data_IF_464448990619
#
_entry.id   IF_464448990619
#
_cell.length_a   1.000
_cell.length_b   1.000
_cell.length_c   1.000
_cell.angle_alpha   90.00
_cell.angle_beta   90.00
_cell.angle_gamma   90.00
#
_symmetry.space_group_name_H-M   'P 1'
#
loop_
_entity.id
_entity.type
_entity.pdbx_description
1 polymer ?
#
# COMPACT_ATOMS: atom_id res chain seq x y z
N UNK A 1 13.35 -5.57 15.16
CA UNK A 1 12.01 -6.52 13.96
C UNK A 1 12.26 -5.67 13.04
N UNK A 2 11.86 -5.76 11.59
CA UNK A 2 12.16 -5.45 10.50
C UNK A 2 10.66 -5.79 9.66
N UNK A 3 10.11 -4.93 9.05
CA UNK A 3 8.74 -5.11 8.50
C UNK A 3 8.87 -4.34 7.11
N UNK A 4 8.43 -4.80 5.92
CA UNK A 4 8.44 -4.49 5.19
C UNK A 4 6.96 -3.93 4.65
N UNK A 5 7.16 -2.37 4.26
CA UNK A 5 5.62 -2.20 4.17
C UNK A 5 5.56 -1.35 2.31
N UNK A 6 5.10 -2.01 1.49
CA UNK A 6 4.60 -1.86 0.29
C UNK A 6 3.73 -0.80 0.08
N UNK A 7 4.23 -0.08 -0.59
CA UNK A 7 2.63 0.82 -1.23
C UNK A 7 2.87 0.69 -2.88
N UNK A 8 1.68 -0.11 -3.40
CA UNK A 8 1.27 -0.34 -4.59
C UNK A 8 0.74 1.05 -5.34
N UNK A 9 1.56 1.17 -6.96
CA UNK A 9 0.95 2.15 -8.13
C UNK A 9 2.31 1.82 -9.22
N UNK A 10 1.98 3.27 -9.94
CA UNK A 10 2.87 2.71 -11.38
C UNK A 10 4.02 3.67 -10.86
N UNK A 11 5.20 3.86 -11.41
CA UNK A 11 6.29 4.61 -11.55
C UNK A 11 6.00 5.59 -13.32
N UNK A 12 6.22 6.94 -13.08
CA UNK A 12 5.80 8.17 -14.18
C UNK A 12 4.91 9.16 -13.79
N UNK A 13 5.44 10.15 -14.30
CA UNK A 13 4.39 11.48 -13.51
C UNK A 13 3.05 11.28 -13.88
N UNK A 14 2.51 11.00 -14.89
CA UNK A 14 1.63 10.38 -16.08
C UNK A 14 0.59 9.99 -14.53
N UNK A 15 1.06 8.87 -13.95
CA UNK A 15 0.25 7.93 -12.88
C UNK A 15 -0.21 8.40 -11.28
N UNK A 16 1.03 9.69 -11.17
CA UNK A 16 1.04 10.25 -9.55
C UNK A 16 0.28 10.37 -9.03
N UNK A 17 -1.26 11.33 -10.06
CA UNK A 17 -1.99 11.48 -9.13
C UNK A 17 -3.40 10.60 -9.23
N UNK A 18 -2.85 9.33 -9.92
CA UNK A 18 -4.51 8.24 -10.08
C UNK A 18 -4.49 7.78 -8.64
N UNK A 19 -6.19 7.35 -8.96
CA UNK A 19 -6.17 6.27 -7.34
C UNK A 19 -5.84 4.98 -7.70
N UNK A 20 -5.45 4.77 -8.57
CA UNK A 20 -4.32 3.17 -8.19
C UNK A 20 -2.40 3.88 -8.10
N UNK A 21 -2.71 4.59 -8.05
CA UNK A 21 -1.39 5.56 -6.93
C UNK A 21 -1.91 5.61 -5.54
N UNK A 22 -2.77 4.82 -4.97
CA UNK A 22 -2.97 5.64 -3.82
C UNK A 22 -2.26 5.27 -2.41
N UNK A 23 -1.36 3.78 -3.23
CA UNK A 23 -0.34 3.09 -1.67
C UNK A 23 1.23 4.07 -2.19
N UNK A 24 1.69 4.77 -3.04
CA UNK A 24 2.24 5.23 -3.12
C UNK A 24 2.20 6.73 -2.51
N UNK A 25 1.08 7.13 -2.39
CA UNK A 25 0.86 8.58 -1.63
C UNK A 25 0.41 7.99 -0.26
N UNK A 26 0.31 7.18 0.45
CA UNK A 26 0.19 6.70 1.85
C UNK A 26 1.51 6.71 2.41
N UNK A 27 2.79 6.23 1.37
CA UNK A 27 3.63 5.88 1.89
C UNK A 27 5.04 7.21 2.00
N UNK A 28 4.21 8.33 1.00
CA UNK A 28 4.90 9.28 0.86
C UNK A 28 4.65 10.15 2.33
N UNK A 29 3.50 10.14 2.11
CA UNK A 29 2.71 10.99 3.67
C UNK A 29 3.89 10.26 5.10
N UNK A 30 3.55 9.23 5.39
CA UNK A 30 4.23 8.40 6.26
C UNK A 30 5.54 8.56 6.18
N UNK A 31 6.06 8.89 5.62
CA UNK A 31 7.49 9.48 5.09
C UNK A 31 7.82 10.55 5.40
N UNK A 32 6.93 11.41 4.91
CA UNK A 32 7.17 13.13 5.03
C UNK A 32 6.83 13.43 6.73
N UNK A 33 6.17 12.26 7.32
CA UNK A 33 5.94 12.54 8.78
C UNK A 33 6.74 12.09 9.86
N UNK A 34 7.08 11.32 8.93
CA UNK A 34 8.74 10.77 9.96
C UNK A 34 9.87 11.11 9.48
N UNK A 35 10.02 12.07 8.62
CA UNK A 35 11.49 12.93 8.15
C UNK A 35 12.19 11.86 7.41
N UNK A 36 12.03 10.34 7.20
CA UNK A 36 12.45 9.64 6.26
C UNK A 36 12.06 10.28 4.51
N UNK A 37 13.25 9.74 3.68
CA UNK A 37 13.25 10.49 2.56
C UNK A 37 13.32 9.12 1.37
N UNK A 38 12.99 8.92 0.65
CA UNK A 38 12.72 7.66 -0.28
C UNK A 38 14.01 7.44 -1.32
N UNK A 39 14.59 7.02 -1.35
CA UNK A 39 16.01 7.22 -2.79
C UNK A 39 15.81 6.02 -3.64
N UNK A 40 15.76 5.91 -5.06
CA UNK A 40 16.14 4.95 -5.42
C UNK A 40 16.96 3.31 -5.55
N UNK A 41 16.31 2.55 -5.64
CA UNK A 41 16.85 1.70 -5.08
C UNK A 41 16.59 0.17 -5.98
N UNK A 42 16.61 -0.67 -6.29
CA UNK A 42 16.68 -1.27 -7.08
C UNK A 42 15.12 -1.87 -7.09
N UNK A 43 14.71 -2.15 -7.95
CA UNK A 43 13.02 -2.48 -8.36
C UNK A 43 12.49 -1.65 -7.75
N UNK A 44 12.57 0.04 -7.26
CA UNK A 44 11.60 0.69 -6.39
C UNK A 44 12.63 1.80 -5.77
N UNK A 45 11.61 2.35 -5.72
CA UNK A 45 12.49 3.84 -4.45
C UNK A 45 11.83 3.73 -2.75
N UNK A 46 12.91 3.28 -1.71
CA UNK A 46 12.91 3.01 -0.80
C UNK A 46 13.30 3.80 0.42
N UNK A 47 12.63 3.83 1.53
CA UNK A 47 13.10 4.83 2.87
C UNK A 47 12.34 3.71 3.83
N UNK A 48 13.86 4.40 4.74
CA UNK A 48 13.70 3.71 6.33
C UNK A 48 13.25 4.38 7.57
N UNK A 49 12.59 4.00 8.06
CA UNK A 49 12.37 4.55 9.48
C UNK A 49 12.14 3.73 10.67
N UNK A 50 12.73 4.11 11.85
CA UNK A 50 12.13 3.20 12.80
C UNK A 50 11.57 4.09 13.85
N UNK A 51 10.22 3.13 14.21
CA UNK A 51 9.56 3.51 15.16
C UNK A 51 9.43 2.43 16.79
N UNK A 52 9.35 2.88 17.47
CA UNK A 52 9.35 2.10 19.32
C UNK A 52 10.10 0.94 18.78
N UNK A 53 11.38 0.85 18.32
CA UNK A 53 12.33 0.28 18.30
C UNK A 53 12.25 -1.09 17.15
N UNK A 54 11.57 -0.73 16.38
CA UNK A 54 11.46 -1.60 14.86
C UNK A 54 12.14 -0.74 13.69
N UNK A 55 11.89 -1.07 12.63
CA UNK A 55 12.57 -0.72 11.13
C UNK A 55 11.76 -0.59 10.20
N UNK A 56 11.23 -0.06 9.72
CA UNK A 56 10.36 0.08 8.54
C UNK A 56 10.87 0.14 7.39
N UNK A 57 10.71 -0.87 6.32
CA UNK A 57 11.73 -0.46 4.93
C UNK A 57 10.04 -0.04 4.37
N UNK A 58 10.06 1.11 3.97
CA UNK A 58 8.96 1.81 3.05
C UNK A 58 9.27 1.47 1.48
N UNK A 59 8.61 0.54 0.47
CA UNK A 59 8.98 0.39 -0.49
C UNK A 59 7.67 0.56 -1.60
N UNK A 60 8.20 1.52 -2.45
CA UNK A 60 7.37 2.21 -3.76
C UNK A 60 7.96 1.06 -5.04
N UNK A 61 7.83 0.15 -5.56
CA UNK A 61 8.06 -0.91 -6.32
C UNK A 61 8.33 0.59 -7.86
N UNK A 62 9.07 0.54 -8.23
CA UNK A 62 9.46 1.17 -9.99
C UNK A 62 9.11 0.51 -11.13
N UNK A 63 8.44 -0.99 -10.90
CA UNK A 63 7.95 -2.25 -11.91
C UNK A 63 6.50 -1.28 -11.95
N UNK A 64 5.95 -1.78 -13.10
CA UNK A 64 4.94 -1.43 -13.64
C UNK A 64 4.03 -2.56 -12.50
N UNK A 65 2.71 -2.06 -12.09
CA UNK A 65 1.76 -2.64 -11.22
C UNK A 65 1.68 -4.21 -11.45
N UNK A 66 1.59 -4.84 -12.91
CA UNK A 66 1.67 -6.12 -12.99
C UNK A 66 2.92 -6.65 -12.31
N UNK A 67 3.89 -6.20 -12.24
CA UNK A 67 4.90 -6.69 -11.77
C UNK A 67 5.22 -6.63 -10.74
N UNK A 68 4.43 -5.92 -9.77
CA UNK A 68 5.09 -5.54 -8.27
C UNK A 68 5.74 -7.14 -7.60
N UNK A 69 5.38 -8.13 -7.41
CA UNK A 69 5.76 -9.11 -6.40
C UNK A 69 7.15 -9.02 -6.92
N UNK A 70 7.81 -8.80 -8.17
CA UNK A 70 9.38 -8.93 -8.25
C UNK A 70 10.12 -8.24 -7.28
N UNK A 71 9.36 -6.55 -7.23
CA UNK A 71 9.96 -5.65 -6.04
C UNK A 71 9.94 -6.22 -4.60
N UNK A 72 8.75 -6.70 -4.37
CA UNK A 72 8.62 -7.02 -3.08
C UNK A 72 9.22 -8.33 -2.88
N UNK A 73 9.30 -9.17 -3.50
CA UNK A 73 10.53 -10.77 -3.29
C UNK A 73 11.77 -10.43 -3.04
N UNK A 74 12.32 -9.61 -3.87
CA UNK A 74 13.38 -9.18 -4.19
C UNK A 74 13.61 -8.56 -2.42
N UNK A 75 12.84 -7.07 -2.12
CA UNK A 75 13.28 -6.98 -1.21
C UNK A 75 12.85 -7.75 0.38
N UNK A 76 12.42 -8.22 0.39
CA UNK A 76 12.08 -9.78 1.61
C UNK A 76 12.87 -10.60 1.51
N UNK A 77 14.06 -10.83 0.74
CA UNK A 77 14.96 -11.77 0.78
C UNK A 77 16.03 -11.01 0.77
N UNK A 78 15.80 -9.29 0.40
CA UNK A 78 17.93 -8.70 0.51
C UNK A 78 17.40 -8.37 2.18
N UNK A 79 16.28 -7.82 2.92
CA UNK A 79 15.76 -7.28 4.23
C UNK A 79 16.07 -8.37 5.25
N UNK A 80 15.42 -9.85 4.74
CA UNK A 80 15.42 -10.35 5.61
C UNK A 80 14.37 -10.78 6.52
N UNK A 81 13.00 -10.22 5.31
CA UNK A 81 11.89 -10.09 6.13
C UNK A 81 11.05 -11.06 6.57
N UNK A 82 10.34 -11.71 7.54
CA UNK A 82 9.70 -12.60 7.45
C UNK A 82 8.45 -12.25 6.80
N UNK A 83 7.67 -13.33 6.85
CA UNK A 83 5.85 -13.05 5.93
C UNK A 83 5.30 -12.73 6.59
N UNK A 84 4.91 -12.34 7.88
CA UNK A 84 4.30 -11.90 8.61
C UNK A 84 4.43 -10.62 9.30
N UNK A 85 5.79 -10.23 8.65
CA UNK A 85 6.05 -8.86 8.98
C UNK A 85 5.91 -8.17 7.46
N UNK A 86 5.25 -8.38 6.55
CA UNK A 86 5.02 -8.14 5.19
C UNK A 86 3.71 -7.38 5.28
N UNK A 87 3.33 -5.86 4.89
CA UNK A 87 2.35 -5.03 4.37
C UNK A 87 2.25 -4.25 3.13
N UNK A 88 1.05 -4.80 3.10
CA UNK A 88 0.74 -4.32 1.01
C UNK A 88 -0.40 -3.18 1.28
N UNK A 89 -0.05 -2.03 1.18
CA UNK A 89 -0.92 -1.02 0.85
C UNK A 89 -2.02 -1.15 -0.48
N UNK A 90 -3.04 -0.96 -1.07
CA UNK A 90 -3.11 -1.23 -2.54
C UNK A 90 -4.91 -0.19 -2.38
N UNK A 91 -4.97 -0.03 -3.68
CA UNK A 91 -6.48 0.52 -4.01
C UNK A 91 -7.37 -0.64 -3.91
N UNK A 92 -8.89 0.10 -3.66
CA UNK A 92 -9.46 -1.35 -3.73
C UNK A 92 -11.19 -0.45 -4.50
N UNK A 93 -11.39 -1.11 -5.22
CA UNK A 93 -12.67 -0.07 -5.97
C UNK A 93 -13.84 -0.68 -5.27
N UNK A 94 -14.10 -1.82 -4.63
CA UNK A 94 -14.98 -2.28 -4.12
C UNK A 94 -15.52 -1.52 -2.52
N UNK A 95 -14.63 -0.59 -1.97
CA UNK A 95 -15.02 -0.25 -0.87
C UNK A 95 -14.97 1.43 -1.29
N UNK A 96 -15.90 2.33 -0.47
CA UNK A 96 -16.31 3.21 -0.68
C UNK A 96 -14.90 4.13 -0.45
N UNK A 97 -15.25 5.72 -0.94
CA UNK A 97 -13.63 6.29 -0.75
C UNK A 97 -13.25 6.87 0.85
N UNK A 98 -11.95 6.41 0.80
CA UNK A 98 -11.36 6.45 2.27
C UNK A 98 -11.25 5.51 3.17
N UNK A 99 -11.80 4.34 3.05
CA UNK A 99 -12.36 3.29 3.68
C UNK A 99 -10.84 2.52 4.01
N UNK A 100 -10.67 2.13 5.17
CA UNK A 100 -9.68 1.72 5.65
C UNK A 100 -9.86 -0.25 6.04
N UNK A 101 -9.51 -0.93 5.03
CA UNK A 101 -9.63 -2.81 5.42
C UNK A 101 -8.23 -3.00 5.47
N UNK A 102 -7.95 -3.98 6.34
CA UNK A 102 -7.00 -4.81 6.18
C UNK A 102 -7.33 -6.02 6.71
N UNK A 103 -6.45 -7.32 6.02
CA UNK A 103 -7.12 -8.57 5.97
C UNK A 103 -5.70 -9.33 5.87
N UNK A 104 -5.49 -10.43 7.05
CA UNK A 104 -4.27 -10.88 6.85
C UNK A 104 -3.86 -11.87 5.70
N UNK A 105 -4.96 -12.43 4.97
CA UNK A 105 -4.91 -12.70 3.22
C UNK A 105 -6.42 -12.40 2.58
N UNK A 106 -6.38 -13.54 1.45
CA UNK A 106 -7.15 -13.10 1.01
C UNK A 106 -6.79 -13.01 -1.09
N UNK A 107 -7.83 -13.10 -1.70
CA UNK A 107 -7.69 -13.16 -3.02
C UNK A 107 -7.42 -11.66 -3.68
N UNK A 108 -6.98 -11.42 -4.42
CA UNK A 108 -6.55 -10.47 -5.08
C UNK A 108 -7.43 -9.04 -5.66
N UNK A 109 -8.75 -9.96 -5.67
CA UNK A 109 -10.33 -9.53 -5.99
C UNK A 109 -10.25 -8.86 -7.58
N UNK A 110 -8.88 -8.79 -8.44
CA UNK A 110 -8.93 -8.38 -9.37
C UNK A 110 -7.34 -7.42 -9.76
N UNK A 111 -7.01 -7.19 -8.81
CA UNK A 111 -6.21 -6.39 -8.36
C UNK A 111 -4.55 -6.91 -9.03
N UNK A 112 -4.07 -6.51 -10.19
CA UNK A 112 -2.94 -6.86 -10.84
C UNK A 112 -1.91 -7.06 -10.10
N UNK A 113 -1.25 -6.04 -9.29
CA UNK A 113 -0.17 -6.01 -8.41
C UNK A 113 -0.26 -7.06 -7.48
N UNK A 114 -1.52 -6.91 -6.50
CA UNK A 114 -1.78 -8.10 -5.40
C UNK A 114 -1.67 -9.53 -6.08
N UNK A 115 -1.94 -9.54 -7.04
CA UNK A 115 -2.13 -11.03 -8.26
C UNK A 115 -0.72 -11.26 -8.48
N UNK A 116 0.24 -10.54 -8.83
CA UNK A 116 1.41 -10.81 -9.34
C UNK A 116 2.38 -11.16 -7.99
N UNK A 117 1.66 -10.67 -6.72
CA UNK A 117 2.71 -10.68 -5.28
C UNK A 117 2.64 -11.55 -5.30
N UNK A 118 0.82 -12.58 -5.06
CA UNK A 118 0.79 -13.64 -4.19
C UNK A 118 1.45 -15.23 -5.59
N UNK A 119 1.72 -14.97 -6.87
CA UNK A 119 1.88 -15.70 -7.54
C UNK A 119 3.79 -15.73 -7.31
N UNK A 120 4.19 -14.67 -7.54
CA UNK A 120 5.98 -14.12 -7.00
C UNK A 120 5.95 -15.52 -5.59
N UNK A 121 5.50 -15.10 -4.45
CA UNK A 121 5.48 -15.39 -3.19
C UNK A 121 4.88 -16.74 -2.94
N UNK A 122 4.22 -17.60 -4.00
CA UNK A 122 4.19 -18.55 -3.59
C UNK A 122 2.51 -19.12 -3.10
N UNK A 123 1.91 -17.37 -2.50
CA UNK A 123 1.18 -17.76 -0.98
C UNK A 123 0.30 -16.15 -1.68
N UNK A 124 -1.33 -16.37 -1.06
CA UNK A 124 -1.92 -15.42 -0.89
C UNK A 124 -2.21 -15.08 0.76
N UNK A 125 -1.64 -15.92 1.56
CA UNK A 125 -1.78 -15.46 2.89
C UNK A 125 -0.26 -14.41 3.42
N UNK A 126 -0.53 -13.37 2.89
CA UNK A 126 0.22 -11.64 3.49
C UNK A 126 -0.55 -10.65 3.83
N UNK A 127 -0.31 -9.95 4.75
CA UNK A 127 -0.97 -8.76 5.28
C UNK A 127 -1.26 -7.72 4.28
N UNK A 128 -2.60 -7.50 3.89
CA UNK A 128 -2.71 -6.06 3.35
C UNK A 128 -3.91 -4.78 3.45
N UNK A 129 -3.32 -3.83 3.49
CA UNK A 129 -4.42 -2.79 3.50
C UNK A 129 -4.71 -1.99 2.25
N UNK A 130 -6.23 -2.08 2.11
CA UNK A 130 -6.74 -1.69 1.45
C UNK A 130 -7.68 -0.02 1.73
N UNK A 131 -7.34 0.81 0.86
CA UNK A 131 -7.88 2.06 0.56
C UNK A 131 -9.27 2.02 -0.53
N UNK A 132 -10.10 2.19 0.00
CA UNK A 132 -11.30 2.45 -0.43
C UNK A 132 -11.34 3.83 -1.76
N UNK A 133 -11.59 3.28 -3.06
CA UNK A 133 -11.30 4.55 -3.90
C UNK A 133 -12.74 4.71 -4.55
N UNK A 134 -13.85 3.88 -4.16
CA UNK A 134 -14.77 3.77 -4.87
C UNK A 134 -15.03 2.91 -6.14
N UNK A 135 -16.24 2.90 -6.55
CA UNK A 135 -16.41 2.20 -7.66
C UNK A 135 -17.73 2.61 -8.59
N UNK A 136 -17.55 3.80 -8.72
CA UNK A 136 -18.61 4.37 -9.63
C UNK A 136 -18.04 4.96 -10.80
N UNK A 137 -18.39 3.95 -11.76
CA UNK A 137 -17.85 3.92 -13.23
C UNK A 137 -18.87 3.15 -13.49
N UNK A 138 -18.60 3.30 -15.24
CA UNK A 138 -19.58 2.00 -16.07
C UNK A 138 -19.20 0.88 -16.21
N UNK A 139 -19.55 0.45 -15.84
CA UNK A 139 -19.15 -1.29 -16.42
C UNK A 139 -18.33 -1.22 -17.57
N UNK A 140 -17.13 -1.75 -17.54
CA UNK A 140 -16.36 -1.71 -18.48
C UNK A 140 -15.22 -0.91 -18.52
N UNK A 141 -15.30 -0.28 -17.50
CA UNK A 141 -14.44 1.45 -17.12
C UNK A 141 -13.95 1.22 -16.35
N UNK A 142 -13.54 0.21 -15.90
CA UNK A 142 -12.52 -0.32 -14.05
C UNK A 142 -11.24 0.53 -14.64
N UNK A 143 -10.66 0.38 -15.72
CA UNK A 143 -9.07 0.95 -15.89
C UNK A 143 -8.74 2.23 -16.08
N UNK A 144 -9.94 2.81 -16.75
CA UNK A 144 -9.79 4.56 -17.12
C UNK A 144 -10.23 4.94 -15.60
N UNK A 145 -11.43 4.57 -14.65
CA UNK A 145 -11.31 5.19 -13.29
C UNK A 145 -10.40 5.01 -12.52
N UNK A 146 -9.38 3.55 -12.57
CA UNK A 146 -8.34 3.39 -11.37
C UNK A 146 -7.59 4.83 -11.78
N UNK A 147 -7.33 4.62 -13.19
CA UNK A 147 -6.12 5.67 -13.53
C UNK A 147 -6.67 6.68 -13.94
N UNK A 148 -7.90 7.37 -13.15
CA UNK A 148 -8.42 8.71 -13.13
C UNK A 148 -7.91 9.54 -12.05
N UNK A 149 -7.92 10.50 -11.96
CA UNK A 149 -7.29 11.73 -10.95
C UNK A 149 -8.78 11.79 -9.76
N UNK A 150 -8.51 12.24 -8.61
CA UNK A 150 -9.55 11.96 -7.72
C UNK A 150 -10.36 13.45 -7.66
N UNK A 151 -12.04 13.66 -7.32
CA UNK A 151 -12.68 14.92 -7.14
C UNK A 151 -11.75 15.13 -6.48
N UNK A 152 -12.19 16.86 -6.42
CA UNK A 152 -11.57 18.04 -5.51
C UNK A 152 -12.87 17.68 -4.38
N UNK A 153 -13.44 16.61 -3.61
CA UNK A 153 -14.16 16.53 -2.93
C UNK A 153 -12.97 15.78 -2.04
N UNK A 154 -12.46 14.89 -3.16
CA UNK A 154 -11.64 13.86 -2.50
C UNK A 154 -10.26 13.95 -2.15
N UNK A 155 -9.92 14.71 -3.11
CA UNK A 155 -8.31 16.09 -2.75
C UNK A 155 -8.63 16.25 -1.39
N UNK A 156 -9.69 16.78 -1.12
CA UNK A 156 -10.13 17.77 0.22
C UNK A 156 -9.58 16.65 1.51
N UNK A 157 -9.94 15.48 1.55
CA UNK A 157 -10.42 14.40 2.69
C UNK A 157 -9.13 13.58 2.36
N UNK A 158 -8.30 13.73 1.14
CA UNK A 158 -7.17 12.64 1.11
C UNK A 158 -6.15 13.17 2.22
N UNK A 159 -5.83 14.19 2.95
CA UNK A 159 -4.67 14.45 4.05
C UNK A 159 -4.72 13.87 5.27
N UNK A 160 -6.29 13.92 5.74
CA UNK A 160 -6.76 13.33 6.99
C UNK A 160 -6.73 11.51 6.80
N UNK A 161 -7.73 11.25 5.84
CA UNK A 161 -7.35 10.21 5.47
C UNK A 161 -5.67 8.98 5.16
N UNK A 162 -4.96 9.95 4.80
CA UNK A 162 -3.47 9.10 4.58
C UNK A 162 -2.90 9.51 5.78
N UNK A 163 -3.28 10.43 7.04
CA UNK A 163 -2.70 10.22 8.52
C UNK A 163 -3.15 9.05 8.98
N UNK A 164 -4.64 8.45 8.54
CA UNK A 164 -4.99 7.33 9.22
C UNK A 164 -4.34 6.57 8.77
N UNK A 165 -4.29 5.79 7.76
CA UNK A 165 -3.64 4.88 7.04
C UNK A 165 -2.27 4.97 7.90
N UNK A 166 -1.43 6.01 7.89
CA UNK A 166 -0.16 5.95 8.49
C UNK A 166 0.02 5.59 9.77
N UNK A 167 -1.00 5.73 10.26
CA UNK A 167 -1.40 5.38 11.89
C UNK A 167 -1.61 4.14 11.70
N UNK A 168 -2.29 3.78 10.71
CA UNK A 168 -2.39 2.16 11.34
C UNK A 168 -1.63 1.20 10.95
N UNK A 169 -0.38 1.72 9.84
CA UNK A 169 0.77 0.90 9.36
C UNK A 169 1.75 1.39 10.82
N UNK A 170 1.95 2.14 11.49
CA UNK A 170 2.72 2.39 12.65
C UNK A 170 1.88 1.23 14.08
N UNK A 171 0.76 1.03 13.91
CA UNK A 171 0.24 0.46 14.90
C UNK A 171 0.65 -0.93 14.42
N UNK A 172 0.36 -1.10 13.14
CA UNK A 172 0.40 -2.89 12.71
C UNK A 172 2.20 -3.27 13.67
N UNK A 173 3.24 -2.74 13.59
CA UNK A 173 4.41 -2.86 13.48
C UNK A 173 4.59 -2.76 15.13
N UNK A 174 3.66 -2.06 15.92
CA UNK A 174 3.80 -2.09 17.46
C UNK A 174 2.88 -2.67 17.84
N UNK A 175 1.82 -3.30 17.78
CA UNK A 175 0.59 -4.13 18.72
C UNK A 175 0.68 -5.19 17.80
N UNK A 176 0.51 -5.63 16.32
CA UNK A 176 0.51 -6.72 15.89
C UNK A 176 -1.03 -5.82 14.74
N UNK A 177 -0.81 -7.20 13.87
CA UNK A 177 -2.23 -7.26 12.99
C UNK A 177 -3.54 -7.42 13.36
N UNK A 178 -3.40 -8.30 14.32
CA UNK A 178 -5.31 -8.74 14.82
C UNK A 178 -5.99 -7.17 15.45
N UNK A 179 -4.88 -6.98 16.67
CA UNK A 179 -5.53 -5.43 17.22
C UNK A 179 -5.19 -4.10 16.32
N UNK A 180 -4.59 -4.21 15.23
CA UNK A 180 -4.61 -3.05 15.06
C UNK A 180 -5.93 -3.58 13.17
N UNK A 181 -6.55 -4.08 13.25
CA UNK A 181 -7.48 -4.48 12.06
C UNK A 181 -8.74 -4.19 13.29
N UNK A 182 -8.78 -4.64 14.82
CA UNK A 182 -9.81 -4.28 15.74
C UNK A 182 -10.18 -2.86 15.33
N UNK A 183 -9.41 -2.04 15.74
CA UNK A 183 -9.28 -1.11 15.64
C UNK A 183 -9.50 0.42 14.46
N UNK A 184 -9.18 0.16 13.61
CA UNK A 184 -8.56 0.55 12.28
C UNK A 184 -9.97 -0.03 11.09
N UNK A 185 -10.04 -0.89 11.28
CA UNK A 185 -11.19 -1.58 10.41
C UNK A 185 -12.56 -1.17 10.17
N UNK A 186 -12.93 -0.29 11.62
CA UNK A 186 -13.93 0.46 11.82
C UNK A 186 -14.22 1.95 11.18
N UNK A 187 -12.50 2.26 11.04
CA UNK A 187 -12.31 3.88 10.28
C UNK A 187 -12.30 4.11 8.81
#
# INVERSE_FOLDING_TARGET
>A
MKYLIVGLGNIGAEYAGTRHNIGFKVLDALAEASNAVFTTARYGDVAELKHKGCTLILLKPSTYMNLSGKAVRYWMEAEKIAPENLLVVSDDIALPFGTLRMRPRGSAGGHNGLKNIAELLGTEDYARMRFGVGGDFPKGHQVDYVLGEWSDEERKALPERLKVFGDAILSFTTIGLERTMNFFNKK
#
